data_IF_494137074728
#
_entry.id   IF_494137074728
#
_cell.length_a   1.000
_cell.length_b   1.000
_cell.length_c   1.000
_cell.angle_alpha   90.00
_cell.angle_beta   90.00
_cell.angle_gamma   90.00
#
_symmetry.space_group_name_H-M   'P 1'
#
loop_
_entity.id
_entity.type
_entity.pdbx_description
1 polymer ?
#
# COMPACT_ATOMS: atom_id res chain seq x y z
N UNK A 1 8.86 -9.22 -14.05
CA UNK A 1 9.31 -7.95 -13.70
C UNK A 1 8.17 -7.06 -12.77
N UNK A 2 8.33 -6.47 -11.46
CA UNK A 2 7.10 -5.41 -10.83
C UNK A 2 6.47 -4.28 -12.52
N UNK A 3 7.15 -3.65 -12.85
CA UNK A 3 6.68 -2.54 -13.22
C UNK A 3 5.80 -2.89 -14.38
N UNK A 4 5.83 -4.29 -15.46
CA UNK A 4 5.50 -4.76 -16.66
C UNK A 4 3.91 -5.25 -15.96
N UNK A 5 3.78 -6.17 -15.16
CA UNK A 5 2.69 -6.48 -14.40
C UNK A 5 1.81 -5.28 -13.57
N UNK A 6 2.09 -4.16 -13.41
CA UNK A 6 1.41 -3.45 -12.48
C UNK A 6 0.77 -2.54 -13.32
N UNK A 7 1.77 -2.20 -14.95
CA UNK A 7 1.06 -1.45 -16.46
C UNK A 7 0.14 -2.20 -16.87
N UNK A 8 0.30 -3.49 -17.05
CA UNK A 8 -0.68 -4.23 -17.50
C UNK A 8 -2.07 -4.37 -16.77
N UNK A 9 -2.41 -3.95 -15.92
CA UNK A 9 -3.30 -3.81 -14.56
C UNK A 9 -4.34 -2.89 -14.82
N UNK A 10 -3.39 -1.60 -15.87
CA UNK A 10 -4.32 -0.69 -15.63
C UNK A 10 -3.84 0.23 -15.21
N UNK A 11 -2.77 0.33 -14.19
CA UNK A 11 -2.52 1.49 -13.58
C UNK A 11 -1.86 2.62 -14.99
N UNK A 12 -1.79 3.95 -14.33
CA UNK A 12 -1.02 4.83 -15.02
C UNK A 12 0.59 4.78 -14.52
N UNK A 13 1.57 5.06 -15.56
CA UNK A 13 3.13 4.78 -15.68
C UNK A 13 3.49 5.01 -14.05
N UNK A 14 3.28 6.25 -13.59
CA UNK A 14 3.83 6.65 -12.47
C UNK A 14 3.39 5.70 -11.31
N UNK A 15 1.75 5.78 -11.19
CA UNK A 15 1.56 4.56 -10.26
C UNK A 15 1.97 2.81 -10.22
N UNK A 16 2.59 2.68 -11.08
CA UNK A 16 2.86 1.59 -11.70
C UNK A 16 4.19 1.89 -11.29
N UNK A 17 4.79 2.61 -11.73
CA UNK A 17 6.20 2.99 -11.14
C UNK A 17 6.71 2.73 -9.41
N UNK A 18 5.88 3.54 -8.65
CA UNK A 18 5.63 3.64 -7.51
C UNK A 18 5.80 2.50 -6.53
N UNK A 19 4.41 1.49 -7.53
CA UNK A 19 4.29 0.10 -6.85
C UNK A 19 5.47 -0.82 -7.49
N UNK A 20 5.63 -0.85 -8.36
CA UNK A 20 6.99 -1.38 -8.34
C UNK A 20 8.61 -1.10 -7.78
N UNK A 21 8.66 0.14 -7.60
CA UNK A 21 9.41 0.10 -6.29
C UNK A 21 9.23 0.10 -5.31
N UNK A 22 8.10 -0.09 -4.72
CA UNK A 22 7.79 -0.86 -3.26
C UNK A 22 7.91 -1.84 -2.82
N UNK A 23 7.70 -2.78 -4.32
CA UNK A 23 7.69 -4.14 -4.44
C UNK A 23 9.00 -4.62 -4.79
N UNK A 24 10.07 -4.28 -5.18
CA UNK A 24 11.25 -4.31 -5.45
C UNK A 24 12.19 -3.80 -4.16
N UNK A 25 11.65 -3.08 -3.52
CA UNK A 25 12.56 -2.54 -2.56
C UNK A 25 12.28 -3.47 -1.04
N UNK A 26 11.14 -4.41 -1.32
CA UNK A 26 10.55 -5.39 -0.26
C UNK A 26 9.98 -4.61 0.74
N UNK A 27 9.37 -3.49 0.75
CA UNK A 27 7.81 -2.30 1.54
C UNK A 27 6.55 -3.79 1.86
N UNK A 28 6.49 -3.68 3.19
CA UNK A 28 6.04 -4.25 3.41
C UNK A 28 4.32 -3.37 3.36
N UNK A 29 4.27 -2.28 3.77
CA UNK A 29 3.32 -1.25 3.15
C UNK A 29 4.05 0.17 2.31
N UNK A 30 3.29 -0.03 1.20
CA UNK A 30 3.24 1.57 0.91
C UNK A 30 1.41 2.52 0.93
N UNK A 31 2.39 3.63 1.43
CA UNK A 31 1.36 4.40 1.58
C UNK A 31 1.41 5.69 1.15
N UNK A 32 -0.27 5.36 0.70
CA UNK A 32 -0.31 7.14 -0.23
C UNK A 32 -1.89 7.64 0.17
N UNK A 33 -1.76 8.70 -0.41
CA UNK A 33 -3.13 9.81 0.12
C UNK A 33 -3.96 10.21 -1.29
N UNK A 34 -3.68 9.13 -2.54
CA UNK A 34 -3.92 9.53 -3.46
C UNK A 34 -5.10 8.40 -3.27
N UNK A 35 -6.47 8.57 -3.47
CA UNK A 35 -7.32 8.17 -3.51
C UNK A 35 -8.22 7.39 -4.62
N UNK A 36 -7.24 7.78 -6.09
CA UNK A 36 -7.50 7.24 -7.26
C UNK A 36 -6.82 5.55 -7.23
N UNK A 37 -5.30 6.17 -6.35
CA UNK A 37 -4.61 4.63 -6.38
C UNK A 37 -4.67 4.01 -5.48
N UNK A 38 -5.40 4.06 -3.94
CA UNK A 38 -5.84 3.73 -3.26
C UNK A 38 -6.87 2.63 -4.01
N UNK A 39 -8.03 2.95 -4.44
CA UNK A 39 -9.54 2.15 -5.22
C UNK A 39 -8.89 1.33 -5.97
N UNK A 40 -7.84 1.54 -6.47
CA UNK A 40 -7.26 0.50 -7.36
C UNK A 40 -6.48 -0.41 -7.12
N UNK A 41 -5.46 0.00 -5.99
CA UNK A 41 -4.87 -1.15 -5.82
C UNK A 41 -5.77 -2.22 -4.88
N UNK A 42 -6.69 -1.57 -3.97
CA UNK A 42 -7.81 -2.20 -3.26
C UNK A 42 -8.48 -3.14 -4.68
N UNK A 43 -8.52 -3.16 -5.53
CA UNK A 43 -9.05 -4.05 -6.92
C UNK A 43 -8.68 -4.71 -7.07
N UNK A 44 -6.86 -4.83 -7.37
CA UNK A 44 -5.90 -5.35 -7.64
C UNK A 44 -5.12 -5.81 -6.82
N UNK A 45 -5.84 -6.44 -4.97
CA UNK A 45 -4.73 -6.71 -4.48
C UNK A 45 -4.03 -7.73 -3.91
N UNK A 46 -4.91 -8.59 -4.49
CA UNK A 46 -4.67 -10.52 -5.26
C UNK A 46 -3.51 -10.45 -6.27
N UNK A 47 -3.70 -8.93 -7.32
CA UNK A 47 -2.20 -8.91 -8.35
C UNK A 47 -0.71 -8.30 -8.17
N UNK A 48 -0.96 -7.57 -6.37
CA UNK A 48 0.15 -6.61 -6.20
C UNK A 48 0.56 -7.23 -4.91
N UNK A 49 1.86 -7.17 -4.69
CA UNK A 49 2.94 -7.82 -3.52
C UNK A 49 3.23 -7.11 -2.59
N UNK A 50 2.62 -5.67 -2.83
CA UNK A 50 3.09 -4.92 -1.46
C UNK A 50 1.30 -4.46 -1.30
N UNK A 51 1.09 -3.96 -0.27
CA UNK A 51 0.29 -3.49 0.75
C UNK A 51 -0.11 -2.24 0.92
N UNK A 52 -1.30 -1.43 0.06
CA UNK A 52 -1.49 -0.10 -0.19
C UNK A 52 -2.48 0.18 0.61
N UNK A 53 -2.08 1.24 1.56
CA UNK A 53 -2.82 1.98 2.74
C UNK A 53 -2.58 3.21 3.19
N UNK A 54 -3.63 4.03 3.37
CA UNK A 54 -3.68 6.13 3.74
C UNK A 54 -3.10 5.94 5.14
N UNK A 55 -2.18 6.75 5.22
CA UNK A 55 -1.69 7.15 6.50
C UNK A 55 -2.19 7.28 7.13
N UNK A 56 -3.24 7.86 6.94
CA UNK A 56 -4.38 7.80 8.43
C UNK A 56 -5.32 7.10 9.21
N UNK A 57 -5.02 5.65 8.29
CA UNK A 57 -5.27 4.38 9.02
C UNK A 57 -4.07 3.73 10.21
N UNK A 58 -2.72 4.19 10.12
CA UNK A 58 -1.59 4.27 10.89
C UNK A 58 -1.86 5.74 12.06
N UNK A 59 -2.47 6.90 11.89
CA UNK A 59 -2.66 7.72 12.72
C UNK A 59 -3.63 7.01 13.25
N UNK A 60 -4.50 6.61 13.28
CA UNK A 60 -5.77 5.45 14.05
C UNK A 60 -4.90 4.41 15.45
N UNK A 61 -4.02 3.51 14.56
CA UNK A 61 -3.55 2.41 14.86
C UNK A 61 -2.47 3.09 15.96
N UNK A 62 -1.89 4.29 16.47
CA UNK A 62 -0.79 4.83 17.27
C UNK A 62 -1.66 5.45 18.01
N UNK A 63 -3.11 5.32 18.56
CA UNK A 63 -3.63 5.50 19.30
C UNK A 63 -4.05 4.76 20.64
N UNK A 64 -3.18 3.16 20.17
CA UNK A 64 -3.81 2.18 20.96
C UNK A 64 -2.14 1.63 21.85
N UNK A 65 -1.47 2.46 22.93
CA UNK A 65 -1.05 1.91 24.02
C UNK A 65 -1.66 1.13 25.01
N UNK A 66 -1.09 0.51 25.31
CA UNK A 66 -2.02 -0.72 26.14
C UNK A 66 -2.14 -0.56 27.35
N UNK A 67 -3.87 0.39 27.93
CA UNK A 67 -4.53 -0.52 29.07
C UNK A 67 -4.53 -1.57 29.20
N UNK A 68 -3.76 -2.76 29.48
CA UNK A 68 -3.97 -3.92 30.49
C UNK A 68 -3.06 -3.81 31.34
N UNK A 69 -3.16 -3.67 32.52
CA UNK A 69 -2.83 -4.12 33.81
C UNK A 69 -2.30 -5.76 33.90
N UNK A 70 -1.20 -6.08 34.07
CA UNK A 70 -0.86 -7.30 34.94
C UNK A 70 -0.07 -7.11 36.18
N UNK A 71 -0.84 -7.82 37.58
CA UNK A 71 -0.57 -7.68 38.80
C UNK A 71 0.43 -6.43 39.19
#
# INVERSE_FOLDING_TARGET
MPLLRTSQLGFKFYDALHLAFAEAGGADIFLTTDDRLLRKAQQYRDSINVMVENPSLLAMGVSKEDGNEIS
#
